data_IF_093109462814
#
_entry.id   IF_093109462814
#
_cell.length_a   1.000
_cell.length_b   1.000
_cell.length_c   1.000
_cell.angle_alpha   90.00
_cell.angle_beta   90.00
_cell.angle_gamma   90.00
#
_symmetry.space_group_name_H-M   'P 1'
#
loop_
_entity.id
_entity.type
_entity.pdbx_description
1 polymer ?
#
# COMPACT_ATOMS: atom_id res chain seq x y z
N UNK A 1 -19.41 -26.08 17.13
CA UNK A 1 -20.09 -26.49 16.08
C UNK A 1 -21.10 -25.79 15.64
N UNK A 2 -21.38 -25.18 14.25
CA UNK A 2 -21.44 -26.41 13.27
C UNK A 2 -21.20 -25.93 11.70
N UNK A 3 -21.62 -26.70 10.49
CA UNK A 3 -21.68 -26.78 9.22
C UNK A 3 -20.76 -26.41 7.73
N UNK A 4 -20.25 -27.31 7.54
CA UNK A 4 -20.31 -27.29 5.81
C UNK A 4 -19.72 -26.03 5.21
N UNK A 5 -18.45 -26.40 4.36
CA UNK A 5 -18.07 -25.91 3.18
C UNK A 5 -18.85 -25.71 2.16
N UNK A 6 -19.00 -24.59 1.65
CA UNK A 6 -19.85 -23.58 0.46
C UNK A 6 -19.08 -22.91 -0.06
N UNK A 7 -18.18 -23.12 -1.57
CA UNK A 7 -17.61 -22.65 -2.41
C UNK A 7 -18.51 -21.89 -3.39
N UNK A 8 -18.52 -20.97 -3.74
CA UNK A 8 -19.27 -20.18 -4.66
C UNK A 8 -18.92 -19.92 -5.91
N UNK A 9 -19.09 -21.10 -6.95
CA UNK A 9 -19.17 -20.78 -8.24
C UNK A 9 -20.50 -19.75 -8.70
N UNK A 10 -20.43 -18.67 -9.69
CA UNK A 10 -21.38 -18.73 -10.38
C UNK A 10 -21.64 -19.35 -11.41
N UNK A 11 -22.60 -20.58 -11.89
CA UNK A 11 -23.29 -21.09 -13.13
C UNK A 11 -24.66 -20.68 -13.41
N UNK A 12 -25.00 -20.13 -14.48
CA UNK A 12 -26.57 -20.71 -15.16
C UNK A 12 -26.85 -19.66 -16.05
N UNK A 13 -26.78 -19.83 -17.70
CA UNK A 13 -27.08 -20.53 -18.16
C UNK A 13 -26.89 -20.05 -19.68
N UNK A 14 -26.54 -21.73 -20.77
CA UNK A 14 -26.51 -21.34 -22.24
C UNK A 14 -27.74 -20.55 -23.01
N UNK A 15 -27.31 -20.01 -23.73
CA UNK A 15 -27.63 -20.10 -25.23
C UNK A 15 -26.76 -20.01 -26.41
N UNK A 16 -27.27 -21.50 -26.85
CA UNK A 16 -26.22 -21.62 -28.26
C UNK A 16 -25.03 -21.35 -28.67
N UNK A 17 -24.53 -22.99 -28.63
CA UNK A 17 -23.21 -23.24 -28.75
C UNK A 17 -23.43 -23.20 -30.42
N UNK A 18 -23.06 -21.97 -30.80
CA UNK A 18 -22.45 -22.06 -32.55
C UNK A 18 -20.57 -22.10 -32.08
N UNK A 19 -20.47 -22.93 -33.19
CA UNK A 19 -18.55 -23.16 -33.60
C UNK A 19 -18.62 -21.44 -34.31
N UNK A 20 -18.21 -20.36 -33.54
CA UNK A 20 -17.71 -19.52 -34.21
C UNK A 20 -16.09 -19.32 -35.05
N UNK A 21 -16.13 -19.94 -35.86
CA UNK A 21 -14.73 -20.09 -36.89
C UNK A 21 -14.42 -18.78 -36.17
N UNK A 22 -13.37 -18.80 -35.08
CA UNK A 22 -12.79 -17.06 -35.28
C UNK A 22 -11.45 -17.24 -36.16
N UNK A 23 -11.66 -17.09 -37.18
CA UNK A 23 -10.50 -16.09 -38.46
C UNK A 23 -10.01 -15.13 -37.49
N UNK A 24 -9.31 -14.62 -36.32
CA UNK A 24 -8.58 -14.14 -35.55
C UNK A 24 -8.09 -12.99 -36.91
N UNK A 25 -9.25 -12.06 -37.21
CA UNK A 25 -8.40 -10.66 -38.42
C UNK A 25 -7.22 -9.97 -37.54
N UNK A 26 -6.22 -9.94 -38.19
CA UNK A 26 -4.80 -9.22 -38.06
C UNK A 26 -5.34 -8.10 -36.99
N UNK A 27 -6.39 -7.26 -37.71
CA UNK A 27 -7.30 -6.45 -36.92
C UNK A 27 -7.19 -6.72 -35.28
N UNK A 28 -8.14 -7.70 -35.05
CA UNK A 28 -8.41 -8.54 -33.48
C UNK A 28 -7.03 -8.64 -32.63
N UNK A 29 -5.89 -9.40 -33.48
CA UNK A 29 -4.43 -9.11 -32.92
C UNK A 29 -4.23 -7.97 -32.51
N UNK A 30 -4.01 -7.02 -33.43
CA UNK A 30 -3.68 -5.82 -33.35
C UNK A 30 -3.81 -5.00 -31.90
N UNK A 31 -5.62 -4.89 -31.85
CA UNK A 31 -6.27 -4.47 -30.65
C UNK A 31 -5.75 -5.31 -29.24
N UNK A 32 -5.61 -6.66 -29.18
CA UNK A 32 -5.83 -7.30 -28.66
C UNK A 32 -4.15 -7.12 -27.64
N UNK A 33 -3.28 -7.06 -28.89
CA UNK A 33 -1.44 -6.69 -28.59
C UNK A 33 -1.89 -5.45 -27.75
N UNK A 34 -2.31 -4.34 -28.06
CA UNK A 34 -2.58 -3.28 -27.63
C UNK A 34 -3.30 -2.68 -26.53
N UNK A 35 -4.16 -3.68 -26.05
CA UNK A 35 -4.92 -4.05 -24.85
C UNK A 35 -4.18 -4.40 -24.22
N UNK A 36 -3.54 -5.65 -24.23
CA UNK A 36 -2.32 -6.19 -23.76
C UNK A 36 -1.44 -5.02 -22.82
N UNK A 37 -0.44 -4.59 -24.23
CA UNK A 37 0.46 -3.79 -23.54
C UNK A 37 -0.58 -2.41 -22.52
N UNK A 38 -1.60 -1.66 -22.61
CA UNK A 38 -2.63 -1.30 -21.78
C UNK A 38 -2.54 -2.05 -20.46
N UNK A 39 -2.64 -2.89 -20.29
CA UNK A 39 -3.21 -3.55 -19.27
C UNK A 39 -1.56 -3.77 -18.07
N UNK A 40 -0.65 -4.21 -19.11
CA UNK A 40 0.79 -4.77 -18.55
C UNK A 40 1.04 -3.42 -18.01
N UNK A 41 1.16 -1.92 -18.55
CA UNK A 41 0.88 -0.82 -18.24
C UNK A 41 0.45 -0.46 -17.12
N UNK A 42 -0.52 -0.89 -16.79
CA UNK A 42 -1.62 -1.12 -15.31
C UNK A 42 -1.37 -1.77 -14.10
N UNK A 43 -0.33 -3.03 -14.81
CA UNK A 43 0.16 -3.91 -13.73
C UNK A 43 1.98 -2.81 -13.32
N UNK A 44 1.82 -1.79 -13.30
CA UNK A 44 3.08 -1.17 -12.82
C UNK A 44 2.67 -1.10 -11.17
N UNK A 45 3.51 -1.64 -10.53
CA UNK A 45 3.55 -1.60 -9.36
C UNK A 45 2.77 0.11 -8.48
N UNK A 46 2.00 0.69 -8.46
CA UNK A 46 1.25 2.05 -8.04
C UNK A 46 1.81 2.83 -7.12
N UNK A 47 3.30 2.34 -6.15
CA UNK A 47 4.23 2.68 -5.95
C UNK A 47 5.60 2.27 -6.12
N UNK A 48 6.57 2.91 -6.51
CA UNK A 48 7.93 2.91 -6.02
C UNK A 48 8.46 2.94 -4.39
N UNK A 49 9.29 2.27 -3.92
CA UNK A 49 10.51 2.75 -3.37
C UNK A 49 10.64 4.45 -2.81
N UNK A 50 11.16 4.48 -4.04
CA UNK A 50 11.36 5.82 -4.15
C UNK A 50 10.24 6.97 -3.68
N UNK A 51 9.22 6.18 -3.62
CA UNK A 51 7.64 7.41 -3.45
C UNK A 51 7.11 7.28 -2.23
N UNK A 52 7.88 6.41 -1.42
CA UNK A 52 7.61 6.22 0.03
C UNK A 52 8.75 7.22 0.42
N UNK A 53 9.91 7.27 -0.19
CA UNK A 53 11.01 7.50 0.49
C UNK A 53 10.64 9.56 0.64
N UNK A 54 10.43 9.59 -0.79
CA UNK A 54 10.22 11.04 -1.10
C UNK A 54 9.11 11.86 -0.09
N UNK A 55 7.87 11.14 -0.08
CA UNK A 55 7.15 11.94 0.57
C UNK A 55 7.64 11.74 2.18
N UNK A 56 7.93 11.21 2.51
CA UNK A 56 9.02 10.84 4.38
C UNK A 56 10.00 11.90 3.96
N UNK A 57 10.48 12.02 3.38
CA UNK A 57 11.86 13.00 3.61
C UNK A 57 11.30 14.84 2.85
N UNK A 58 10.20 14.49 2.50
CA UNK A 58 9.69 16.19 2.33
C UNK A 58 9.43 16.64 4.00
N UNK A 59 8.26 15.66 4.69
CA UNK A 59 8.20 16.01 5.78
C UNK A 59 9.15 16.00 6.58
N UNK A 60 10.17 15.75 6.72
CA UNK A 60 11.29 15.59 7.40
C UNK A 60 12.43 16.98 7.40
N UNK A 61 12.27 17.22 6.15
CA UNK A 61 13.00 18.46 5.42
C UNK A 61 12.34 19.33 6.16
N UNK A 62 10.94 19.61 5.94
CA UNK A 62 9.89 20.61 6.46
C UNK A 62 10.33 20.83 7.93
N UNK A 63 10.60 20.22 8.93
CA UNK A 63 10.82 20.13 9.92
C UNK A 63 12.45 20.00 10.75
N UNK A 64 13.13 20.22 9.54
CA UNK A 64 14.92 20.14 9.84
C UNK A 64 15.26 18.84 10.24
N UNK A 65 14.48 18.14 9.87
CA UNK A 65 15.51 16.31 10.65
C UNK A 65 15.95 15.86 9.19
N UNK A 66 17.00 14.98 9.38
CA UNK A 66 17.89 14.68 8.39
C UNK A 66 17.24 13.62 7.55
N UNK A 67 17.22 13.00 5.99
CA UNK A 67 16.64 12.57 5.15
C UNK A 67 16.85 10.96 5.46
N UNK A 68 15.77 9.71 5.73
CA UNK A 68 16.14 9.17 5.56
C UNK A 68 16.61 8.28 3.69
N UNK A 69 17.05 7.00 4.30
CA UNK A 69 17.87 6.25 2.66
C UNK A 69 16.44 4.98 3.15
N UNK A 70 16.39 4.16 1.91
CA UNK A 70 16.00 2.96 1.45
C UNK A 70 16.56 1.89 2.36
N UNK A 71 15.87 1.27 3.37
CA UNK A 71 16.60 -0.42 3.24
C UNK A 71 15.90 -1.09 2.53
N UNK A 72 16.27 -1.97 1.84
CA UNK A 72 15.83 -3.56 1.68
C UNK A 72 15.19 -4.28 2.07
N UNK A 73 16.09 -4.65 3.35
CA UNK A 73 15.75 -5.30 4.44
C UNK A 73 14.48 -4.90 5.23
N UNK A 74 14.49 -3.97 5.52
CA UNK A 74 13.18 -3.31 6.26
C UNK A 74 11.69 -3.52 5.07
N UNK A 75 12.22 -2.66 3.86
CA UNK A 75 10.69 -3.15 3.29
C UNK A 75 10.58 -4.61 2.54
N UNK A 76 11.21 -5.94 2.30
CA UNK A 76 11.10 -6.88 2.77
C UNK A 76 10.36 -7.61 3.93
N UNK A 77 10.96 -7.15 5.43
CA UNK A 77 10.23 -7.19 6.32
C UNK A 77 9.48 -6.74 6.10
N UNK A 78 8.62 -5.50 6.18
CA UNK A 78 7.37 -4.74 5.77
C UNK A 78 6.51 -5.89 5.25
N UNK A 79 6.58 -6.02 3.90
CA UNK A 79 6.02 -6.87 2.98
C UNK A 79 5.91 -8.46 3.43
N UNK A 80 6.66 -9.02 3.73
CA UNK A 80 6.08 -10.26 4.13
C UNK A 80 4.91 -10.17 5.49
N UNK A 81 5.33 -9.24 6.32
CA UNK A 81 4.40 -9.17 7.42
C UNK A 81 2.76 -8.53 7.21
N UNK A 82 3.07 -7.80 6.36
CA UNK A 82 1.41 -7.34 5.98
C UNK A 82 0.92 -8.52 5.23
N UNK A 83 1.80 -9.28 3.99
CA UNK A 83 1.28 -10.62 3.53
C UNK A 83 0.32 -11.30 4.02
N UNK A 84 0.86 -11.28 5.73
CA UNK A 84 0.06 -12.10 6.84
C UNK A 84 -1.02 -11.74 7.31
N UNK A 85 -1.12 -10.68 7.34
CA UNK A 85 -2.36 -10.04 7.59
C UNK A 85 -3.77 -9.45 6.83
N UNK A 86 -3.29 -9.77 5.48
CA UNK A 86 -4.53 -9.70 4.75
C UNK A 86 -5.33 -10.57 4.87
N UNK A 87 -5.48 -11.91 5.90
CA UNK A 87 -6.15 -12.64 6.23
C UNK A 87 -7.31 -12.50 7.19
N UNK A 88 -6.70 -11.10 8.13
CA UNK A 88 -7.37 -10.74 9.21
C UNK A 88 -8.29 -8.90 9.27
N UNK A 89 -7.98 -8.69 8.03
CA UNK A 89 -8.21 -7.23 7.79
C UNK A 89 -8.12 -6.09 9.25
N UNK A 90 -7.17 -6.68 10.31
CA UNK A 90 -7.40 -5.59 11.39
C UNK A 90 -5.67 -5.35 11.23
N UNK A 91 -5.67 -3.97 11.70
CA UNK A 91 -4.38 -3.91 11.56
C UNK A 91 -3.44 -3.86 13.01
N UNK A 92 -2.93 -4.49 13.23
CA UNK A 92 -2.05 -4.91 13.78
C UNK A 92 -0.70 -4.97 13.87
N UNK A 93 0.03 -3.89 15.01
CA UNK A 93 1.27 -4.17 15.03
C UNK A 93 2.58 -5.27 14.81
N UNK A 94 3.97 -5.35 14.16
CA UNK A 94 4.33 -6.72 14.11
C UNK A 94 4.93 -6.70 15.84
N UNK A 95 4.77 -7.52 16.89
CA UNK A 95 5.18 -7.83 18.13
C UNK A 95 6.17 -8.33 18.06
N UNK A 96 6.88 -7.53 18.78
CA UNK A 96 8.63 -7.97 18.93
C UNK A 96 9.69 -7.91 17.74
N UNK A 97 8.97 -7.01 16.75
CA UNK A 97 10.10 -5.98 16.06
C UNK A 97 11.17 -5.16 16.55
N UNK A 98 12.01 -4.96 15.84
CA UNK A 98 13.12 -4.41 16.53
C UNK A 98 12.97 -3.01 15.36
N UNK A 99 11.63 -2.66 14.33
CA UNK A 99 11.70 -1.60 13.54
C UNK A 99 9.99 -0.82 14.22
N UNK A 100 10.74 0.50 14.23
CA UNK A 100 9.78 1.04 14.16
C UNK A 100 8.27 1.16 13.00
N UNK A 101 7.02 1.45 13.60
CA UNK A 101 6.34 0.69 12.31
C UNK A 101 5.33 2.09 12.20
N UNK A 102 4.81 1.86 11.25
CA UNK A 102 3.37 2.38 10.93
C UNK A 102 2.61 1.94 9.88
N UNK A 103 1.17 1.65 9.59
CA UNK A 103 0.63 0.81 9.49
C UNK A 103 -0.77 1.88 8.73
N UNK A 104 -1.35 1.52 7.51
CA UNK A 104 -1.85 2.26 6.87
C UNK A 104 -3.26 1.31 6.54
N UNK A 105 -4.27 1.54 6.37
CA UNK A 105 -5.83 0.58 6.25
C UNK A 105 -6.41 1.97 5.12
N UNK A 106 -6.80 1.32 3.95
CA UNK A 106 -8.00 1.87 2.84
C UNK A 106 -8.51 0.96 1.95
N UNK A 107 -8.64 1.52 0.92
CA UNK A 107 -8.82 1.02 -0.41
C UNK A 107 -7.79 0.05 -0.57
N UNK A 108 -8.16 -1.03 -1.59
CA UNK A 108 -7.41 -1.83 -2.25
C UNK A 108 -6.50 -1.03 -3.34
N UNK A 109 -6.87 0.22 -3.72
CA UNK A 109 -6.01 0.97 -4.73
C UNK A 109 -5.55 2.82 -3.78
N UNK A 110 -5.41 2.20 -2.57
CA UNK A 110 -4.36 3.15 -1.72
C UNK A 110 -2.88 3.39 -2.19
N UNK A 111 -2.63 4.66 -2.78
CA UNK A 111 -1.33 4.54 -2.75
C UNK A 111 -0.39 4.46 -1.79
N UNK A 112 0.93 4.22 -1.69
CA UNK A 112 1.84 4.50 -0.51
C UNK A 112 2.26 5.96 -0.35
N UNK A 113 2.37 6.64 -0.87
CA UNK A 113 2.30 8.21 -1.18
C UNK A 113 1.22 8.58 -0.21
N UNK A 114 -0.57 8.53 -0.78
CA UNK A 114 -1.02 8.95 0.27
C UNK A 114 -1.16 8.28 1.69
N UNK A 115 -0.89 7.04 1.47
CA UNK A 115 -0.81 6.48 2.95
C UNK A 115 0.63 7.16 3.95
N UNK A 116 1.63 7.71 3.33
CA UNK A 116 2.49 8.53 4.12
C UNK A 116 1.73 10.10 4.68
N UNK A 117 1.30 10.65 3.49
CA UNK A 117 0.83 11.82 3.36
C UNK A 117 -0.45 11.77 4.41
N UNK A 118 -1.59 10.61 5.10
CA UNK A 118 -2.29 10.61 6.32
C UNK A 118 -1.43 10.15 7.38
N UNK A 119 -0.15 10.00 7.46
CA UNK A 119 0.31 10.46 8.86
C UNK A 119 1.19 11.15 8.67
N UNK A 120 1.27 12.27 8.05
CA UNK A 120 1.75 13.52 8.41
C UNK A 120 0.90 14.73 8.79
N UNK A 121 -0.06 14.28 8.24
CA UNK A 121 -1.50 15.04 8.54
C UNK A 121 -1.63 15.13 9.81
N UNK A 122 -1.46 14.40 10.44
CA UNK A 122 -1.28 13.94 12.39
C UNK A 122 -0.71 15.17 12.89
N UNK A 123 0.12 15.96 11.84
CA UNK A 123 0.92 17.00 12.51
C UNK A 123 0.54 17.72 12.74
N UNK A 124 -1.12 18.33 12.99
CA UNK A 124 -2.33 18.89 13.02
C UNK A 124 -2.74 19.08 14.65
N UNK A 125 -1.91 18.02 15.17
CA UNK A 125 -2.66 17.23 16.44
C UNK A 125 -1.01 17.49 17.30
N UNK A 126 -0.28 17.36 16.54
CA UNK A 126 1.44 17.56 17.67
C UNK A 126 1.89 19.00 17.98
N UNK A 127 1.81 18.83 19.31
CA UNK A 127 2.34 20.15 20.02
C UNK A 127 3.71 20.10 20.21
N UNK A 128 4.64 20.72 19.45
CA UNK A 128 6.29 20.56 19.50
C UNK A 128 6.58 21.14 21.39
N UNK A 129 5.54 22.23 21.52
CA UNK A 129 6.37 22.43 23.14
C UNK A 129 6.17 21.20 23.99
N UNK A 130 5.08 20.98 23.97
CA UNK A 130 4.66 19.99 25.00
C UNK A 130 5.07 18.59 24.40
N UNK A 131 5.35 18.47 23.47
CA UNK A 131 5.72 17.30 22.71
C UNK A 131 4.97 16.29 23.21
N UNK A 132 3.71 16.79 22.49
CA UNK A 132 2.82 15.37 23.00
C UNK A 132 2.04 15.43 21.79
N UNK A 133 0.40 14.65 21.85
CA UNK A 133 -0.56 14.62 20.97
C UNK A 133 -1.29 15.36 21.83
N UNK A 134 -2.27 16.65 20.67
CA UNK A 134 -3.13 17.25 20.91
C UNK A 134 -4.08 17.76 20.70
N UNK A 135 -5.63 16.65 20.98
CA UNK A 135 -7.04 16.60 20.22
C UNK A 135 -7.09 15.80 19.33
N UNK A 136 -6.09 14.96 19.03
CA UNK A 136 -5.97 13.44 18.11
C UNK A 136 -4.92 12.47 18.19
N UNK A 137 -4.65 12.00 17.05
CA UNK A 137 -3.75 10.87 17.38
C UNK A 137 -2.47 11.75 16.40
N UNK A 138 -1.17 11.55 17.20
CA UNK A 138 -0.31 12.08 16.26
C UNK A 138 1.06 11.22 16.49
N UNK A 139 0.83 9.86 16.54
CA UNK A 139 2.01 9.06 16.93
C UNK A 139 2.36 8.41 15.11
N UNK A 140 1.28 8.23 14.06
CA UNK A 140 2.51 8.19 13.13
C UNK A 140 2.73 9.16 12.32
N UNK A 141 2.82 10.50 12.55
CA UNK A 141 3.65 12.09 12.40
C UNK A 141 4.66 11.62 13.33
N UNK A 142 4.90 11.32 14.17
CA UNK A 142 6.09 11.79 14.85
C UNK A 142 7.32 10.04 14.94
N UNK A 143 6.59 9.26 14.08
CA UNK A 143 7.24 8.28 13.88
C UNK A 143 8.24 8.65 11.87
N UNK A 144 7.22 9.50 11.10
CA UNK A 144 7.53 10.09 9.99
C UNK A 144 8.92 10.71 10.30
N UNK A 145 8.65 12.00 11.38
CA UNK A 145 9.72 12.74 11.65
C UNK A 145 10.77 12.55 12.68
N UNK A 146 10.90 10.84 12.72
CA UNK A 146 11.34 10.44 14.17
C UNK A 146 13.12 11.08 13.86
N UNK A 147 13.66 11.67 14.68
CA UNK A 147 14.92 11.87 14.80
C UNK A 147 15.74 11.02 15.25
N UNK A 148 16.34 9.65 14.26
CA UNK A 148 17.74 9.03 15.43
C UNK A 148 18.99 10.31 15.76
N UNK A 149 18.67 10.37 16.72
CA UNK A 149 19.99 11.27 17.33
C UNK A 149 21.70 10.13 16.73
N UNK A 150 21.63 10.37 15.48
CA UNK A 150 23.36 10.18 15.97
C UNK A 150 23.93 11.67 14.56
N UNK A 151 24.18 12.31 15.52
CA UNK A 151 25.91 13.33 14.89
C UNK A 151 26.43 12.73 14.01
#
# INVERSE_FOLDING_TARGET
MPFSSATLAPSVYFSSCRRINMEMSKTALAIISLISLAIVHHAHAQDSPQDFLDAHNTARTTVGVGSMIWDDTVAAFALSYISGLTSSCILEHSAGSSYGENLAGGSADLAGTAAVEMWVAERANYDYNSNSCVGGECLHYTQVVWASRFV
#
